data_IF_918852522502
#
_entry.id   IF_918852522502
#
_cell.length_a   1.000
_cell.length_b   1.000
_cell.length_c   1.000
_cell.angle_alpha   90.00
_cell.angle_beta   90.00
_cell.angle_gamma   90.00
#
_symmetry.space_group_name_H-M   'P 1'
#
loop_
_entity.id
_entity.type
_entity.pdbx_description
1 polymer ?
#
# COMPACT_ATOMS: atom_id res chain seq x y z
N UNK A 1 13.66 5.35 -3.39
CA UNK A 1 12.64 5.95 -3.04
C UNK A 1 11.00 5.51 -2.91
N UNK A 2 10.78 5.38 -1.58
CA UNK A 2 8.80 5.28 -1.73
C UNK A 2 9.21 6.88 -1.48
N UNK A 3 7.94 7.20 -2.20
CA UNK A 3 7.55 8.00 -2.62
C UNK A 3 6.61 8.81 -1.38
N UNK A 4 7.17 9.69 -0.59
CA UNK A 4 6.74 10.02 0.51
C UNK A 4 6.36 8.89 1.54
N UNK A 5 7.04 9.17 2.99
CA UNK A 5 7.30 8.07 3.97
C UNK A 5 5.88 7.42 4.46
N UNK A 6 4.71 7.64 4.03
CA UNK A 6 3.33 7.05 3.74
C UNK A 6 3.50 5.55 4.10
N UNK A 7 3.09 5.42 5.59
CA UNK A 7 3.51 3.93 6.69
C UNK A 7 2.14 3.48 5.71
N UNK A 8 1.74 1.87 5.55
CA UNK A 8 0.64 1.31 5.10
C UNK A 8 -0.37 1.29 6.37
N UNK A 9 0.47 1.41 7.79
CA UNK A 9 -0.69 2.17 8.87
C UNK A 9 -1.53 3.83 8.28
N UNK A 10 -1.05 4.25 8.11
CA UNK A 10 -1.44 5.37 7.64
C UNK A 10 -2.71 5.63 6.73
N UNK A 11 -2.44 4.80 5.72
CA UNK A 11 -3.03 4.85 4.53
C UNK A 11 -4.30 3.73 4.98
N UNK A 12 -4.21 2.86 6.23
CA UNK A 12 -5.51 2.17 6.31
C UNK A 12 -6.03 3.15 7.49
N UNK A 13 -5.53 3.85 8.03
CA UNK A 13 -6.27 5.12 9.50
C UNK A 13 -7.03 5.69 8.35
N UNK A 14 -6.52 6.61 7.08
CA UNK A 14 -7.22 7.15 6.46
C UNK A 14 -8.34 7.02 5.59
N UNK A 15 -8.18 5.37 4.96
CA UNK A 15 -9.66 4.52 4.74
C UNK A 15 -9.90 4.08 5.73
N UNK A 16 -9.94 3.93 7.19
CA UNK A 16 -10.91 3.65 7.71
C UNK A 16 -10.98 5.46 8.38
N UNK A 17 -11.07 6.85 8.18
CA UNK A 17 -11.03 8.00 8.48
C UNK A 17 -13.12 8.24 7.32
N UNK A 18 -12.46 7.52 6.35
CA UNK A 18 -13.55 7.40 5.15
C UNK A 18 -14.13 6.07 5.18
N UNK A 19 -14.70 5.87 6.00
CA UNK A 19 -15.74 4.80 6.48
C UNK A 19 -15.36 3.46 5.72
N UNK A 20 -14.33 3.03 5.18
CA UNK A 20 -14.14 1.31 4.58
C UNK A 20 -13.11 0.66 5.53
N UNK A 21 -13.17 -0.33 6.20
CA UNK A 21 -13.07 -1.60 6.28
C UNK A 21 -11.53 -2.19 5.70
N UNK A 22 -10.62 -1.15 5.91
CA UNK A 22 -8.97 -1.26 5.95
C UNK A 22 -8.25 -2.45 7.08
N UNK A 23 -7.81 -3.31 6.45
CA UNK A 23 -6.84 -4.48 6.88
C UNK A 23 -5.88 -3.98 6.07
N UNK A 24 -4.78 -4.53 7.53
CA UNK A 24 -2.96 -4.19 6.79
C UNK A 24 -2.39 -5.89 6.80
N UNK A 25 -2.11 -6.04 6.21
CA UNK A 25 -1.08 -7.62 6.14
C UNK A 25 0.00 -7.26 5.87
N UNK A 26 1.23 -7.82 7.01
CA UNK A 26 2.20 -7.46 6.76
C UNK A 26 3.34 -9.07 5.48
N UNK A 27 3.95 -8.50 4.48
CA UNK A 27 4.67 -9.21 4.10
C UNK A 27 6.17 -9.10 4.48
N UNK A 28 7.29 -9.86 3.45
CA UNK A 28 8.38 -10.00 4.09
C UNK A 28 9.02 -8.64 3.06
N UNK A 29 8.65 -8.62 2.06
CA UNK A 29 9.02 -7.35 1.24
C UNK A 29 8.40 -6.25 0.99
N UNK A 30 6.79 -6.28 1.57
CA UNK A 30 5.89 -5.18 1.48
C UNK A 30 4.76 -5.50 2.60
N UNK A 31 3.58 -4.00 2.60
CA UNK A 31 2.91 -4.17 2.94
C UNK A 31 1.66 -3.92 2.65
N UNK A 32 0.98 -4.96 2.52
CA UNK A 32 -0.86 -4.49 1.79
C UNK A 32 -1.54 -3.99 2.96
N UNK A 33 -2.13 -3.09 2.37
CA UNK A 33 -3.89 -2.84 2.81
C UNK A 33 -4.96 -2.80 2.16
N UNK A 34 -5.81 -3.31 2.09
CA UNK A 34 -6.67 -3.99 1.63
C UNK A 34 -8.19 -3.41 2.55
N UNK A 35 -9.30 -2.90 1.66
CA UNK A 35 -10.53 -2.05 1.98
C UNK A 35 -11.82 -2.48 1.00
N UNK A 36 -12.62 -3.41 1.75
CA UNK A 36 -14.27 -3.05 0.63
C UNK A 36 -14.95 -2.59 1.09
N UNK A 37 -15.22 -1.91 -0.40
CA UNK A 37 -15.79 -0.85 -1.36
C UNK A 37 -16.95 -1.22 -1.00
N UNK A 38 -17.76 -0.19 -0.49
CA UNK A 38 -19.22 -0.56 -0.82
C UNK A 38 -20.14 -0.14 -1.99
N UNK A 39 -20.82 -0.40 -2.31
CA UNK A 39 -21.22 -0.18 -3.42
C UNK A 39 -22.25 1.46 -3.75
N UNK A 40 -22.74 1.87 -2.17
CA UNK A 40 -22.91 2.71 -2.02
C UNK A 40 -21.87 4.06 -2.01
N UNK A 41 -20.40 3.95 -1.79
CA UNK A 41 -19.66 4.96 -1.98
C UNK A 41 -20.14 6.06 -2.48
N UNK A 42 -19.90 7.41 -1.77
CA UNK A 42 -20.31 8.73 -3.30
C UNK A 42 -18.77 8.42 -3.83
N UNK A 43 -19.31 9.58 -5.09
CA UNK A 43 -17.99 9.91 -6.17
C UNK A 43 -17.40 10.79 -5.39
N UNK A 44 -17.63 11.43 -4.31
CA UNK A 44 -16.35 12.59 -3.39
C UNK A 44 -15.55 11.48 -2.30
N UNK A 45 -16.36 10.76 -1.89
CA UNK A 45 -15.34 9.92 -0.94
C UNK A 45 -14.81 9.09 -1.75
N UNK A 46 -15.32 8.61 -2.85
CA UNK A 46 -14.26 7.92 -4.01
C UNK A 46 -13.13 8.73 -4.39
N UNK A 47 -13.26 9.42 -4.70
CA UNK A 47 -12.14 10.40 -4.85
C UNK A 47 -11.11 10.90 -3.82
N UNK A 48 -11.64 11.21 -2.35
CA UNK A 48 -10.56 11.01 -1.25
C UNK A 48 -9.80 9.68 -1.06
N UNK A 49 -10.73 8.56 -1.52
CA UNK A 49 -10.18 6.79 -0.92
C UNK A 49 -9.11 6.88 -2.24
N UNK A 50 -8.81 7.69 -3.42
CA UNK A 50 -8.11 7.70 -4.81
C UNK A 50 -7.07 8.57 -4.34
N UNK A 51 -6.80 9.53 -3.84
CA UNK A 51 -5.96 10.27 -3.26
C UNK A 51 -5.09 9.31 -1.99
N UNK A 52 -6.26 8.84 -1.10
CA UNK A 52 -4.96 8.11 -0.11
C UNK A 52 -4.00 7.24 -0.61
N UNK A 53 -4.94 6.02 -1.55
CA UNK A 53 -4.06 4.98 -2.30
C UNK A 53 -2.68 5.28 -3.60
N UNK A 54 -2.92 6.46 -3.97
CA UNK A 54 -2.12 7.06 -4.82
C UNK A 54 -0.73 7.53 -4.36
N UNK A 55 -0.87 7.32 -3.00
CA UNK A 55 0.60 7.74 -2.35
C UNK A 55 1.51 6.34 -2.14
N UNK A 56 0.38 5.09 -2.06
CA UNK A 56 0.96 3.81 -2.45
C UNK A 56 1.89 3.42 -3.68
N UNK A 57 3.24 2.46 -3.14
CA UNK A 57 3.82 2.27 -4.40
C UNK A 57 3.08 1.69 -5.19
N UNK A 58 2.03 0.85 -5.21
CA UNK A 58 1.20 0.34 -6.08
C UNK A 58 -0.72 0.52 -5.54
N UNK A 59 -1.28 0.29 -6.28
CA UNK A 59 -2.69 -0.06 -6.13
C UNK A 59 -3.32 -0.54 -6.90
N UNK A 60 -4.71 -1.22 -6.48
CA UNK A 60 -5.96 -1.12 -7.55
C UNK A 60 -6.86 -1.61 -6.77
N UNK A 61 -7.93 -1.63 -7.87
CA UNK A 61 -9.09 -2.79 -7.15
C UNK A 61 -9.53 -3.87 -8.34
N UNK A 62 -9.66 -4.50 -7.42
CA UNK A 62 -10.27 -6.01 -8.03
C UNK A 62 -11.39 -6.40 -7.75
N UNK A 63 -12.33 -6.62 -8.17
CA UNK A 63 -13.95 -7.26 -8.31
C UNK A 63 -14.16 -8.29 -8.40
N UNK A 64 -14.60 -9.02 -7.37
CA UNK A 64 -15.32 -10.44 -7.35
C UNK A 64 -16.48 -10.73 -7.43
N UNK A 65 -16.97 -11.38 -8.33
CA UNK A 65 -18.75 -11.53 -7.78
C UNK A 65 -18.96 -12.51 -6.45
N UNK A 66 -18.37 -12.44 -5.68
CA UNK A 66 -18.41 -13.26 -4.03
C UNK A 66 -18.14 -12.42 -2.62
N UNK A 67 -16.69 -11.59 -3.21
CA UNK A 67 -16.34 -10.49 -2.25
C UNK A 67 -16.57 -8.97 -2.65
N UNK A 68 -17.30 -8.62 -3.40
CA UNK A 68 -17.77 -7.50 -3.90
C UNK A 68 -16.36 -6.29 -4.90
N UNK A 69 -16.29 -5.51 -4.14
CA UNK A 69 -14.94 -4.63 -4.80
C UNK A 69 -14.21 -4.31 -3.63
N UNK A 70 -12.78 -4.76 -3.82
CA UNK A 70 -12.20 -5.07 -2.60
C UNK A 70 -10.77 -3.74 -3.28
N UNK A 71 -10.53 -2.86 -2.91
CA UNK A 71 -9.38 -1.70 -2.75
C UNK A 71 -8.36 -2.16 -2.29
N UNK A 72 -7.01 -2.56 -2.76
CA UNK A 72 -5.14 -2.36 -2.59
C UNK A 72 -4.67 -1.61 -2.70
N UNK A 73 -3.68 -1.34 -1.74
CA UNK A 73 -2.71 -0.34 -1.84
C UNK A 73 -1.38 -1.44 -1.45
N UNK A 74 -0.33 -1.24 -1.93
CA UNK A 74 1.00 -1.60 -1.41
C UNK A 74 1.88 -1.00 -1.14
N UNK A 75 2.68 -1.09 -0.33
CA UNK A 75 3.93 -0.05 0.37
C UNK A 75 5.30 -0.92 0.79
N UNK A 76 5.82 -0.80 -0.46
CA UNK A 76 7.05 -1.53 -0.30
C UNK A 76 8.31 -1.36 0.64
N UNK A 77 8.62 -2.30 1.42
CA UNK A 77 9.49 -2.42 2.72
C UNK A 77 11.04 -1.48 2.12
N UNK A 78 11.27 -0.44 2.35
CA UNK A 78 12.98 -0.25 1.59
C UNK A 78 13.87 -1.40 2.14
N UNK A 79 14.41 -1.91 1.38
CA UNK A 79 15.40 -3.37 1.45
C UNK A 79 16.36 -2.22 1.94
N UNK A 80 16.87 -2.73 2.93
CA UNK A 80 18.24 -2.22 3.44
C UNK A 80 19.03 -2.43 2.11
N UNK A 81 20.09 -1.33 1.81
CA UNK A 81 20.62 -1.52 0.67
C UNK A 81 21.66 -2.94 1.09
N UNK A 82 22.05 -3.95 0.85
CA UNK A 82 23.54 -4.29 1.29
C UNK A 82 24.40 -4.04 0.63
N UNK A 83 25.34 -3.42 2.12
CA UNK A 83 26.10 -2.19 1.70
C UNK A 83 27.35 -3.17 0.87
N UNK A 84 27.45 -2.15 -0.20
CA UNK A 84 29.10 -2.34 -0.72
C UNK A 84 30.21 -3.32 -0.08
N UNK A 85 29.90 -4.45 -1.20
CA UNK A 85 30.97 -5.10 -0.98
C UNK A 85 32.39 -4.89 -1.68
N UNK A 86 32.51 -3.44 -0.68
CA UNK A 86 34.34 -3.28 -1.14
C UNK A 86 34.67 -3.98 -0.92
N UNK A 87 35.38 -5.22 -1.15
CA UNK A 87 36.36 -5.47 -1.13
C UNK A 87 37.48 -5.86 -2.08
N UNK A 88 38.73 -4.97 -1.43
CA UNK A 88 39.99 -4.74 -2.17
C UNK A 88 40.40 -6.24 -2.60
N UNK A 89 40.70 -6.96 -3.39
CA UNK A 89 41.30 -8.10 -4.29
C UNK A 89 42.53 -7.47 -4.52
N UNK A 90 43.43 -6.90 -3.85
CA UNK A 90 44.92 -7.16 -4.27
C UNK A 90 45.17 -8.57 -3.83
N UNK A 91 45.23 -9.22 -5.32
CA UNK A 91 46.04 -10.63 -5.48
C UNK A 91 48.05 -10.27 -5.76
N UNK A 92 48.63 -11.00 -5.16
CA UNK A 92 50.01 -10.52 -4.95
C UNK A 92 50.53 -11.86 -5.65
#
# INVERSE_FOLDING_TARGET
>A
MPASGVSAAAIAAQLSAVGLAARVEEHDRYTSVEAEVPESLSAESWREVLEVVANADRFGLFATSLNGRTLWAVVRKAVPATGDVGGPSHQR
#
